data_IF_244904212007
#
_entry.id   IF_244904212007
#
_cell.length_a   1.000
_cell.length_b   1.000
_cell.length_c   1.000
_cell.angle_alpha   90.00
_cell.angle_beta   90.00
_cell.angle_gamma   90.00
#
_symmetry.space_group_name_H-M   'P 1'
#
loop_
_entity.id
_entity.type
_entity.pdbx_description
1 polymer ?
#
# COMPACT_ATOMS: atom_id res chain seq x y z
N UNK A 1 -3.93 2.54 9.77
CA UNK A 1 -5.64 2.19 9.37
C UNK A 1 -5.28 0.89 8.91
N UNK A 2 -6.63 -0.39 9.37
CA UNK A 2 -5.90 -1.48 8.90
C UNK A 2 -7.43 -1.77 7.89
N UNK A 3 -7.33 -2.93 7.03
CA UNK A 3 -7.66 -3.11 6.28
C UNK A 3 -7.31 -4.73 5.45
N UNK A 4 -8.44 -5.20 5.91
CA UNK A 4 -9.06 -6.81 5.83
C UNK A 4 -9.29 -6.84 4.33
N UNK A 5 -8.53 -8.05 3.38
CA UNK A 5 -8.48 -7.99 1.90
C UNK A 5 -7.93 -9.44 1.89
N UNK A 6 -8.62 -10.55 1.37
CA UNK A 6 -8.28 -11.86 1.21
C UNK A 6 -7.40 -12.76 2.77
N UNK A 7 -8.21 -12.16 3.48
CA UNK A 7 -7.74 -12.21 4.80
C UNK A 7 -6.26 -12.23 5.63
N UNK A 8 -5.96 -11.38 4.58
CA UNK A 8 -4.21 -10.67 4.99
C UNK A 8 -4.73 -9.24 5.16
N UNK A 9 -3.90 -8.67 7.06
CA UNK A 9 -4.06 -7.59 7.20
C UNK A 9 -2.84 -6.71 6.55
N UNK A 10 -4.12 -5.61 6.09
CA UNK A 10 -2.79 -4.42 5.21
C UNK A 10 -2.63 -3.18 6.76
N UNK A 11 -1.92 -3.22 6.69
CA UNK A 11 -1.48 -1.80 7.27
C UNK A 11 -0.73 -0.92 6.58
N UNK A 12 -1.63 0.18 6.63
CA UNK A 12 -1.02 1.65 5.88
C UNK A 12 -0.25 2.41 6.79
N UNK A 13 0.47 3.24 6.78
CA UNK A 13 1.15 4.79 7.46
C UNK A 13 1.19 5.34 6.20
N UNK A 14 1.56 6.91 6.81
CA UNK A 14 1.34 8.04 6.29
C UNK A 14 1.80 8.90 6.25
N UNK A 15 2.43 9.98 5.45
CA UNK A 15 3.71 10.76 5.65
C UNK A 15 3.20 12.16 5.08
N UNK A 16 3.19 12.99 5.74
CA UNK A 16 2.44 14.13 5.02
C UNK A 16 3.79 14.94 5.08
N UNK A 17 4.06 15.33 3.73
CA UNK A 17 4.95 16.54 2.86
C UNK A 17 4.59 17.49 2.69
N UNK A 18 3.20 18.19 3.62
CA UNK A 18 2.40 19.40 3.30
C UNK A 18 1.87 19.71 1.73
N UNK A 19 2.54 19.34 0.87
CA UNK A 19 1.77 19.74 -0.44
C UNK A 19 2.19 18.31 -1.60
N UNK A 20 2.01 17.13 -0.53
CA UNK A 20 1.90 16.00 -1.16
C UNK A 20 2.26 15.09 0.40
N UNK A 21 1.58 13.55 0.07
CA UNK A 21 1.34 12.63 0.64
C UNK A 21 2.24 11.64 0.37
N UNK A 22 2.86 10.92 0.78
CA UNK A 22 3.54 9.61 1.15
C UNK A 22 2.53 8.34 1.79
N UNK A 23 1.80 7.69 0.80
CA UNK A 23 1.52 6.37 1.80
C UNK A 23 2.96 5.04 1.94
N UNK A 24 2.63 4.00 2.64
CA UNK A 24 3.23 2.61 2.71
C UNK A 24 2.24 1.66 3.24
N UNK A 25 2.01 0.73 2.05
CA UNK A 25 0.96 -0.37 2.81
C UNK A 25 1.78 -1.55 2.82
N UNK A 26 2.15 -2.56 3.97
CA UNK A 26 2.81 -3.80 4.61
C UNK A 26 1.73 -5.09 4.78
N UNK A 27 2.03 -6.07 4.12
CA UNK A 27 0.95 -6.94 4.72
C UNK A 27 2.56 -7.73 6.16
N UNK A 28 1.91 -8.62 6.26
CA UNK A 28 3.17 -10.11 7.08
C UNK A 28 4.40 -9.96 6.00
N UNK A 29 4.41 -10.53 4.93
CA UNK A 29 5.61 -10.81 4.00
C UNK A 29 6.14 -9.61 3.30
N UNK A 30 5.56 -8.94 2.39
CA UNK A 30 5.60 -7.98 1.58
C UNK A 30 5.49 -6.38 2.19
N UNK A 31 6.35 -5.48 2.11
CA UNK A 31 5.94 -3.76 2.20
C UNK A 31 6.11 -3.16 0.87
N UNK A 32 4.98 -2.07 0.21
CA UNK A 32 5.16 -1.07 -0.47
C UNK A 32 5.95 0.35 -0.10
N UNK A 33 6.39 1.25 -0.39
CA UNK A 33 7.24 1.74 0.14
C UNK A 33 6.93 3.04 -1.37
N UNK A 34 7.53 4.40 -1.04
CA UNK A 34 7.22 5.64 -2.23
C UNK A 34 5.71 5.49 -2.79
N UNK A 35 4.44 5.41 -2.36
CA UNK A 35 3.35 5.74 -2.67
C UNK A 35 2.63 7.12 -2.36
N UNK A 36 2.62 7.61 -3.58
CA UNK A 36 2.53 9.24 -3.31
C UNK A 36 1.58 9.79 -4.18
N UNK A 37 0.61 10.70 -3.34
CA UNK A 37 -0.44 11.44 -3.91
C UNK A 37 -0.51 13.14 -3.43
N UNK A 38 -1.76 13.53 -4.18
CA UNK A 38 -1.59 15.34 -3.80
C UNK A 38 -2.40 15.29 -2.80
N UNK A 39 -3.61 13.89 -2.82
CA UNK A 39 -4.02 13.34 -1.27
C UNK A 39 -3.90 12.44 -0.52
N UNK A 40 -4.43 12.51 0.62
CA UNK A 40 -3.94 11.00 1.77
C UNK A 40 -5.00 10.08 0.53
N UNK A 41 -6.13 10.02 0.38
CA UNK A 41 -6.63 9.49 -0.88
C UNK A 41 -5.83 8.42 -1.75
N UNK A 42 -5.49 9.61 -2.48
CA UNK A 42 -4.84 9.03 -3.81
C UNK A 42 -3.37 8.26 -3.43
N UNK A 43 -3.07 8.55 -2.34
CA UNK A 43 -1.55 8.22 -1.67
C UNK A 43 -1.86 6.52 -1.17
N UNK A 44 -3.01 6.17 -0.62
CA UNK A 44 -3.34 5.29 -0.10
C UNK A 44 -4.41 4.07 -1.20
N UNK A 45 -4.89 4.85 -2.17
CA UNK A 45 -5.18 4.18 -3.58
C UNK A 45 -3.46 3.23 -4.30
N UNK A 46 -2.99 4.35 -4.26
CA UNK A 46 -1.35 3.58 -5.17
C UNK A 46 -0.77 2.90 -3.94
N UNK A 47 -1.07 3.09 -3.27
CA UNK A 47 0.17 1.83 -2.38
C UNK A 47 -1.14 0.51 -1.87
N UNK A 48 -2.18 0.37 -1.75
CA UNK A 48 -3.14 -0.62 -1.99
C UNK A 48 -2.75 -0.97 -3.60
N UNK A 49 -2.79 -0.36 -4.92
CA UNK A 49 -2.44 -0.62 -5.96
C UNK A 49 -1.10 -1.62 -6.35
N UNK A 50 -0.11 -0.99 -5.97
CA UNK A 50 1.07 -1.38 -5.84
C UNK A 50 1.24 -2.77 -5.11
N UNK A 51 0.82 -2.83 -4.16
CA UNK A 51 0.54 -3.91 -3.18
C UNK A 51 0.01 -4.95 -4.00
N UNK A 52 -0.95 -4.83 -4.43
CA UNK A 52 -1.86 -5.97 -5.01
C UNK A 52 -0.94 -6.50 -6.61
N UNK A 53 -0.50 -5.58 -7.20
CA UNK A 53 0.72 -5.95 -8.59
C UNK A 53 1.45 -6.98 -7.61
N UNK A 54 2.19 -6.38 -6.76
CA UNK A 54 3.00 -7.66 -5.83
C UNK A 54 2.62 -8.55 -5.16
N UNK A 55 1.79 -8.89 -4.53
CA UNK A 55 0.60 -10.16 -4.29
C UNK A 55 0.94 -11.10 -5.38
N UNK A 56 -0.19 -10.24 -6.88
CA UNK A 56 -0.04 -11.29 -7.65
C UNK A 56 0.83 -11.50 -8.04
N UNK A 57 1.90 -11.11 -8.91
CA UNK A 57 3.07 -11.51 -9.28
C UNK A 57 3.75 -12.56 -8.69
N UNK A 58 3.81 -12.64 -7.07
CA UNK A 58 3.97 -13.73 -6.05
C UNK A 58 3.39 -14.85 -6.28
N UNK A 59 2.11 -14.80 -6.53
CA UNK A 59 1.33 -15.96 -6.94
C UNK A 59 1.64 -16.51 -8.39
N UNK A 60 2.01 -16.03 -9.31
CA UNK A 60 2.09 -16.80 -10.55
C UNK A 60 3.56 -17.16 -10.23
N UNK A 61 4.77 -17.24 -9.32
CA UNK A 61 6.02 -17.75 -9.23
C UNK A 61 5.73 -19.25 -8.51
N UNK A 62 4.40 -19.77 -8.16
CA UNK A 62 4.50 -20.86 -7.61
C UNK A 62 3.41 -21.85 -8.27
#
# INVERSE_FOLDING_TARGET
MLLIKNSQFIKIRYFDYGNYFMAMASTKDCSVWNCYGTTREKAKEMAIFKLNQVLKEEGKKQ
#
